data_IF_040835036033
#
_entry.id   IF_040835036033
#
_cell.length_a   1.000
_cell.length_b   1.000
_cell.length_c   1.000
_cell.angle_alpha   90.00
_cell.angle_beta   90.00
_cell.angle_gamma   90.00
#
_symmetry.space_group_name_H-M   'P 1'
#
loop_
_entity.id
_entity.type
_entity.pdbx_description
1 polymer ?
#
# COMPACT_ATOMS: atom_id res chain seq x y z
N UNK A 1 -59.82 -14.95 -31.32
CA UNK A 1 -60.47 -16.32 -31.69
C UNK A 1 -59.46 -17.02 -32.79
N UNK A 2 -58.40 -17.83 -31.56
CA UNK A 2 -57.98 -18.97 -32.34
C UNK A 2 -57.18 -19.98 -31.33
N UNK A 3 -58.03 -20.83 -31.00
CA UNK A 3 -57.12 -21.84 -29.56
C UNK A 3 -56.31 -23.42 -30.42
N UNK A 4 -55.58 -23.68 -29.42
CA UNK A 4 -55.44 -25.04 -29.30
C UNK A 4 -54.00 -25.39 -30.46
N UNK A 5 -52.70 -26.40 -29.87
CA UNK A 5 -52.66 -27.60 -28.67
C UNK A 5 -51.39 -27.21 -28.53
N UNK A 6 -51.08 -27.98 -27.88
CA UNK A 6 -49.70 -29.12 -27.94
C UNK A 6 -48.14 -29.32 -27.43
N UNK A 7 -47.73 -29.91 -26.25
CA UNK A 7 -46.66 -30.71 -26.22
C UNK A 7 -45.81 -30.46 -25.23
N UNK A 8 -45.44 -30.50 -24.12
CA UNK A 8 -44.50 -31.09 -23.24
C UNK A 8 -42.21 -31.07 -23.88
N UNK A 9 -42.62 -30.20 -22.82
CA UNK A 9 -40.54 -30.88 -22.58
C UNK A 9 -40.46 -30.20 -21.02
N UNK A 10 -40.77 -31.95 -20.11
CA UNK A 10 -40.19 -31.33 -19.00
C UNK A 10 -38.56 -32.05 -18.82
N UNK A 11 -37.40 -31.14 -18.25
CA UNK A 11 -36.41 -31.63 -17.76
C UNK A 11 -36.05 -30.53 -16.65
N UNK A 12 -36.07 -30.98 -15.57
CA UNK A 12 -34.73 -30.54 -14.56
C UNK A 12 -33.69 -30.24 -15.17
N UNK A 13 -33.57 -29.08 -14.27
CA UNK A 13 -32.01 -28.34 -14.27
C UNK A 13 -32.26 -27.92 -12.62
N UNK A 14 -32.79 -28.77 -11.52
CA UNK A 14 -32.51 -28.78 -10.57
C UNK A 14 -30.75 -29.32 -10.43
N UNK A 15 -29.51 -28.50 -11.06
CA UNK A 15 -28.38 -28.55 -10.62
C UNK A 15 -28.04 -28.28 -9.16
N UNK A 16 -28.34 -29.57 -8.37
CA UNK A 16 -27.31 -29.71 -6.89
C UNK A 16 -26.33 -29.55 -6.94
N UNK A 17 -25.76 -28.30 -6.79
CA UNK A 17 -24.39 -28.22 -6.50
C UNK A 17 -24.09 -28.63 -5.63
N UNK A 18 -22.53 -29.29 -6.01
CA UNK A 18 -21.86 -30.86 -5.29
C UNK A 18 -21.41 -30.14 -3.99
N UNK A 19 -22.27 -30.31 -2.99
CA UNK A 19 -21.82 -29.75 -1.90
C UNK A 19 -20.32 -30.29 -1.58
N UNK A 20 -19.57 -29.26 -1.37
CA UNK A 20 -17.95 -29.34 -0.70
C UNK A 20 -18.13 -30.52 0.34
N UNK A 21 -17.16 -31.32 0.60
CA UNK A 21 -17.00 -32.00 1.81
C UNK A 21 -16.31 -31.75 3.12
N UNK A 22 -15.82 -29.88 3.24
CA UNK A 22 -15.13 -29.56 3.87
C UNK A 22 -15.28 -27.76 3.95
N UNK A 23 -15.34 -27.31 4.90
CA UNK A 23 -15.87 -25.60 4.51
C UNK A 23 -14.77 -24.89 4.47
N UNK A 24 -14.79 -23.85 3.96
CA UNK A 24 -13.05 -23.42 2.97
C UNK A 24 -12.96 -21.51 3.70
N UNK A 25 -11.77 -21.04 3.55
CA UNK A 25 -11.17 -20.25 4.01
C UNK A 25 -11.25 -19.18 2.70
N UNK A 26 -11.88 -17.74 2.59
CA UNK A 26 -11.82 -17.10 1.41
C UNK A 26 -11.10 -15.91 1.93
N UNK A 27 -9.62 -15.49 1.43
CA UNK A 27 -9.23 -14.01 2.09
C UNK A 27 -8.24 -13.75 0.93
N UNK A 28 -8.78 -12.04 1.06
CA UNK A 28 -8.30 -11.16 0.26
C UNK A 28 -7.33 -10.14 1.36
N UNK A 29 -5.88 -10.48 0.64
CA UNK A 29 -4.47 -10.19 1.39
C UNK A 29 -4.08 -9.27 0.29
N UNK A 30 -3.22 -7.97 0.63
CA UNK A 30 -2.16 -7.40 -0.03
C UNK A 30 -0.92 -8.20 -0.44
N UNK A 31 -0.58 -8.08 -2.22
CA UNK A 31 -0.01 -8.75 -2.45
C UNK A 31 1.63 -8.07 -1.90
N UNK A 32 1.50 -6.86 -1.40
CA UNK A 32 2.51 -6.71 -0.63
C UNK A 32 2.23 -5.20 -0.13
N UNK A 33 3.40 -5.26 0.90
CA UNK A 33 3.37 -4.07 1.91
C UNK A 33 4.40 -3.22 2.32
N UNK A 34 4.74 -2.47 3.15
CA UNK A 34 6.15 -1.68 2.91
C UNK A 34 5.63 -1.59 4.65
N UNK A 35 7.09 -0.89 5.20
CA UNK A 35 7.05 -0.19 6.45
C UNK A 35 5.61 1.48 6.44
N UNK A 36 5.84 1.85 5.60
CA UNK A 36 5.01 2.97 5.85
C UNK A 36 3.26 2.64 5.25
N UNK A 37 2.94 1.46 4.91
CA UNK A 37 2.09 0.81 5.18
C UNK A 37 1.70 0.41 6.54
N UNK A 38 2.34 0.22 7.23
CA UNK A 38 1.81 -0.34 8.66
C UNK A 38 1.79 1.11 9.38
N UNK A 39 2.73 2.54 9.05
CA UNK A 39 2.53 3.74 9.76
C UNK A 39 1.47 4.62 9.04
N UNK A 40 0.83 4.09 8.41
CA UNK A 40 -0.44 4.94 7.54
C UNK A 40 -1.43 3.62 8.09
N UNK A 41 -1.35 2.75 8.83
CA UNK A 41 -2.49 1.94 8.87
C UNK A 41 -4.02 1.08 7.74
N UNK A 42 -2.40 0.88 6.74
CA UNK A 42 -3.14 0.37 5.38
C UNK A 42 -3.59 -1.16 5.73
N UNK A 43 -4.50 -1.37 5.59
CA UNK A 43 -5.16 -2.77 5.62
C UNK A 43 -4.69 -3.76 4.86
N UNK A 44 -3.23 -4.80 5.65
CA UNK A 44 -2.94 -6.39 4.96
C UNK A 44 -3.60 -6.77 4.46
N UNK A 45 -5.03 -7.41 5.42
CA UNK A 45 -6.17 -8.05 5.39
C UNK A 45 -7.35 -6.94 4.98
N UNK A 46 -7.76 -7.27 3.50
CA UNK A 46 -8.69 -6.72 3.15
C UNK A 46 -9.86 -7.23 2.99
N UNK A 47 -10.18 -8.70 3.15
CA UNK A 47 -11.28 -9.57 3.54
C UNK A 47 -10.94 -11.05 4.28
N UNK A 48 -11.56 -11.52 4.90
CA UNK A 48 -11.51 -12.80 5.57
C UNK A 48 -13.42 -13.24 5.59
N UNK A 49 -13.57 -14.34 4.91
CA UNK A 49 -14.75 -15.33 4.77
C UNK A 49 -14.49 -16.69 5.13
N UNK A 50 -15.41 -17.19 5.79
CA UNK A 50 -15.77 -18.61 6.20
C UNK A 50 -16.82 -19.35 5.27
N UNK A 51 -16.57 -19.71 4.19
CA UNK A 51 -18.13 -20.76 3.67
C UNK A 51 -17.99 -21.67 4.19
N UNK A 52 -19.04 -22.37 4.96
CA UNK A 52 -19.31 -23.86 4.91
C UNK A 52 -20.58 -24.36 3.90
N UNK A 53 -20.10 -25.03 3.34
CA UNK A 53 -20.56 -25.43 1.74
C UNK A 53 -20.96 -27.20 1.97
N UNK A 54 -20.46 -27.62 3.28
CA UNK A 54 -20.86 -29.30 3.90
C UNK A 54 -22.32 -28.98 3.66
N UNK A 55 -22.49 -30.35 4.45
CA UNK A 55 -24.20 -30.49 5.10
C UNK A 55 -24.04 -30.62 6.12
N UNK A 56 -23.02 -30.08 6.95
CA UNK A 56 -22.81 -30.75 8.46
C UNK A 56 -22.69 -29.32 9.36
N UNK A 57 -23.26 -29.00 10.43
CA UNK A 57 -23.00 -27.95 11.44
C UNK A 57 -21.44 -28.46 11.70
N UNK A 58 -20.46 -26.82 12.08
CA UNK A 58 -19.41 -26.74 12.86
C UNK A 58 -19.84 -26.04 13.98
N UNK A 59 -19.35 -26.32 15.16
CA UNK A 59 -19.18 -26.04 16.45
C UNK A 59 -17.65 -25.57 16.58
N UNK A 60 -17.14 -24.43 17.41
CA UNK A 60 -16.02 -24.01 18.14
C UNK A 60 -14.93 -24.32 17.15
N UNK A 61 -15.34 -23.84 16.40
CA UNK A 61 -13.67 -23.75 15.24
C UNK A 61 -13.30 -22.49 15.55
N UNK A 62 -11.61 -22.79 15.01
CA UNK A 62 -10.72 -21.65 15.31
C UNK A 62 -10.51 -21.29 13.83
N UNK A 63 -9.82 -20.11 13.66
CA UNK A 63 -9.07 -19.55 12.83
C UNK A 63 -8.05 -19.48 13.17
N UNK A 64 -6.57 -19.59 13.02
CA UNK A 64 -5.24 -18.91 13.41
C UNK A 64 -5.13 -18.40 11.62
N UNK A 65 -4.02 -17.21 12.26
CA UNK A 65 -3.14 -16.73 11.47
C UNK A 65 -1.91 -16.48 11.59
N UNK A 66 -0.76 -16.85 10.73
CA UNK A 66 0.61 -17.13 11.51
C UNK A 66 1.13 -16.59 9.92
N UNK A 67 2.78 -16.16 9.93
CA UNK A 67 3.55 -15.73 9.13
C UNK A 67 4.94 -16.63 8.75
N UNK A 68 5.47 -16.45 7.96
CA UNK A 68 6.98 -16.67 7.57
C UNK A 68 7.57 -15.74 6.73
N UNK A 69 8.38 -15.35 7.19
CA UNK A 69 9.33 -15.36 8.26
C UNK A 69 8.04 -14.50 9.29
N UNK A 70 8.34 -14.45 10.80
CA UNK A 70 7.55 -13.71 11.66
C UNK A 70 7.31 -12.20 11.57
N UNK A 71 6.91 -12.16 10.80
CA UNK A 71 6.93 -10.57 10.23
C UNK A 71 5.21 -10.06 10.89
N UNK A 72 4.59 -11.32 11.35
CA UNK A 72 3.13 -10.37 12.36
C UNK A 72 3.04 -11.55 13.49
N UNK A 73 2.40 -11.18 14.08
CA UNK A 73 1.73 -11.53 15.30
C UNK A 73 1.13 -12.95 15.24
N UNK A 74 1.10 -13.91 15.77
CA UNK A 74 -0.36 -14.48 15.16
C UNK A 74 -1.14 -14.29 16.17
N UNK A 75 -2.45 -14.43 15.15
CA UNK A 75 -3.39 -13.92 15.61
C UNK A 75 -4.88 -15.64 15.62
N UNK A 76 -6.00 -15.19 16.21
CA UNK A 76 -6.99 -16.70 16.52
C UNK A 76 -8.66 -15.67 16.66
N UNK A 77 -9.14 -16.03 15.85
CA UNK A 77 -10.60 -15.91 15.64
C UNK A 77 -11.17 -17.50 16.14
N UNK A 78 -11.88 -16.76 17.60
CA UNK A 78 -12.71 -17.80 17.80
C UNK A 78 -14.54 -17.64 16.80
N UNK A 79 -14.81 -18.89 16.36
CA UNK A 79 -16.00 -18.75 15.28
C UNK A 79 -16.82 -20.11 16.53
N UNK A 80 -17.95 -19.21 16.86
CA UNK A 80 -19.03 -20.54 17.77
C UNK A 80 -19.38 -21.61 16.92
N UNK A 81 -20.08 -21.13 15.67
CA UNK A 81 -20.71 -22.05 14.86
C UNK A 81 -20.36 -21.69 13.85
N UNK A 82 -20.28 -22.38 12.67
CA UNK A 82 -20.37 -22.49 11.30
C UNK A 82 -22.04 -23.49 10.76
N UNK A 83 -22.88 -23.08 10.33
CA UNK A 83 -24.34 -24.11 9.83
C UNK A 83 -23.90 -24.17 8.87
N UNK A 84 -24.73 -25.12 7.74
CA UNK A 84 -24.92 -24.94 6.40
C UNK A 84 -25.40 -24.19 5.49
N UNK A 85 -24.61 -23.54 4.99
CA UNK A 85 -24.60 -22.73 3.66
C UNK A 85 -23.89 -21.09 4.36
N UNK A 86 -23.51 -21.21 5.52
CA UNK A 86 -23.03 -19.76 5.86
C UNK A 86 -21.94 -19.49 5.56
N UNK A 87 -22.03 -17.94 5.21
CA UNK A 87 -21.12 -17.04 4.01
C UNK A 87 -20.39 -16.34 5.64
N UNK A 88 -19.65 -16.76 6.71
CA UNK A 88 -19.22 -15.63 7.90
C UNK A 88 -18.07 -14.78 7.17
N UNK A 89 -18.63 -13.10 7.35
CA UNK A 89 -17.75 -12.56 7.19
C UNK A 89 -17.23 -11.80 8.47
N UNK A 90 -15.62 -12.23 8.53
CA UNK A 90 -14.69 -11.87 9.77
C UNK A 90 -14.46 -10.05 9.67
N UNK A 91 -15.20 -9.29 10.99
CA UNK A 91 -14.99 -7.88 10.96
C UNK A 91 -13.58 -7.77 11.56
N UNK A 92 -13.47 -8.36 12.37
CA UNK A 92 -11.59 -7.89 12.68
C UNK A 92 -10.78 -8.42 11.96
N UNK A 93 -10.63 -7.34 11.33
CA UNK A 93 -9.24 -7.66 10.37
C UNK A 93 -7.97 -6.80 10.65
N UNK A 94 -7.74 -6.58 11.47
CA UNK A 94 -6.98 -5.87 12.34
C UNK A 94 -5.76 -7.01 12.51
N UNK A 95 -4.34 -6.73 11.88
CA UNK A 95 -3.19 -7.44 12.15
C UNK A 95 -2.32 -6.62 12.89
N UNK A 96 -1.28 -7.21 13.72
CA UNK A 96 -0.27 -6.77 14.58
C UNK A 96 0.85 -7.08 13.57
N UNK A 97 1.25 -6.13 12.87
CA UNK A 97 2.54 -6.57 12.13
C UNK A 97 4.27 -6.35 12.75
N UNK A 98 5.20 -6.60 13.09
CA UNK A 98 6.34 -6.46 13.93
C UNK A 98 6.86 -5.23 12.76
N UNK A 99 7.00 -4.31 13.47
CA UNK A 99 7.65 -2.53 13.01
C UNK A 99 9.24 -3.04 12.99
N UNK A 100 9.72 -3.58 14.09
CA UNK A 100 10.85 -3.83 13.53
C UNK A 100 11.55 -4.62 12.70
N UNK A 101 10.97 -5.59 12.19
CA UNK A 101 11.17 -6.24 11.30
C UNK A 101 10.73 -5.57 9.87
N UNK A 102 9.70 -4.60 9.88
CA UNK A 102 9.71 -4.31 8.56
C UNK A 102 10.37 -3.04 8.00
N UNK A 103 10.72 -2.50 9.53
CA UNK A 103 11.90 -0.92 9.76
C UNK A 103 13.72 -1.63 9.16
N UNK A 104 13.69 -2.65 9.22
CA UNK A 104 15.11 -3.42 9.26
C UNK A 104 15.12 -3.76 7.61
N UNK A 105 14.13 -4.02 6.96
CA UNK A 105 14.28 -4.25 5.68
C UNK A 105 15.39 -3.39 4.66
N UNK A 106 16.14 -3.97 4.09
CA UNK A 106 17.20 -3.31 3.52
C UNK A 106 16.37 -3.84 1.68
N UNK A 107 15.84 -4.67 1.56
CA UNK A 107 15.73 -5.57 0.03
C UNK A 107 14.21 -5.99 0.62
N UNK A 108 13.65 -5.77 -0.57
CA UNK A 108 12.42 -6.77 -0.36
C UNK A 108 12.35 -8.40 -0.33
N UNK A 109 12.02 -8.99 0.81
CA UNK A 109 11.63 -9.75 0.72
C UNK A 109 10.33 -10.98 0.58
N UNK A 110 10.62 -12.29 0.40
CA UNK A 110 9.13 -12.67 0.19
C UNK A 110 8.82 -13.74 1.61
N UNK A 111 7.36 -13.21 1.92
CA UNK A 111 6.90 -13.66 2.68
C UNK A 111 5.11 -14.41 2.76
N UNK A 112 4.76 -15.76 3.74
CA UNK A 112 3.59 -16.22 3.53
C UNK A 112 3.28 -15.94 5.07
N UNK A 113 1.71 -15.94 4.36
CA UNK A 113 0.32 -15.45 5.58
C UNK A 113 -0.30 -17.18 5.36
N UNK A 114 -0.20 -17.50 6.58
CA UNK A 114 -1.32 -19.15 6.74
C UNK A 114 -1.99 -18.72 7.26
N UNK A 115 -3.43 -18.84 6.83
CA UNK A 115 -4.72 -19.02 7.53
C UNK A 115 -5.25 -20.52 7.43
N UNK A 116 -5.24 -20.91 9.00
CA UNK A 116 -6.06 -22.27 9.04
C UNK A 116 -7.19 -21.93 10.02
N UNK A 117 -8.46 -23.18 9.20
CA UNK A 117 -9.34 -23.46 10.20
C UNK A 117 -9.42 -24.26 10.67
N UNK A 118 -9.69 -24.82 12.02
CA UNK A 118 -9.77 -25.85 12.70
C UNK A 118 -10.94 -26.52 13.83
N UNK A 119 -11.38 -27.56 13.88
CA UNK A 119 -12.41 -27.62 14.96
C UNK A 119 -12.05 -29.34 15.51
N UNK A 120 -12.33 -29.06 16.99
CA UNK A 120 -11.57 -30.33 17.58
C UNK A 120 -10.50 -30.94 17.47
N UNK A 121 -9.01 -29.90 17.37
CA UNK A 121 -8.19 -30.34 16.72
C UNK A 121 -7.74 -30.45 15.39
N UNK A 122 -8.84 -30.32 13.71
CA UNK A 122 -8.59 -31.23 13.15
C UNK A 122 -8.41 -29.84 12.17
N UNK A 123 -7.64 -29.99 11.37
CA UNK A 123 -7.71 -28.90 10.28
C UNK A 123 -8.43 -29.14 9.16
N UNK A 124 -9.29 -28.03 9.15
CA UNK A 124 -10.58 -27.96 8.12
C UNK A 124 -10.29 -27.64 6.43
N UNK A 125 -9.71 -26.14 6.97
CA UNK A 125 -8.85 -25.86 5.69
C UNK A 125 -7.49 -25.34 6.02
N UNK A 126 -6.92 -24.85 4.99
CA UNK A 126 -5.20 -24.21 4.93
C UNK A 126 -5.56 -23.46 3.63
N UNK A 127 -5.14 -22.35 4.27
CA UNK A 127 -4.92 -20.98 2.99
C UNK A 127 -3.42 -20.39 3.05
N UNK A 128 -2.50 -20.75 2.21
CA UNK A 128 -1.20 -20.14 2.34
C UNK A 128 -1.19 -18.93 1.10
N UNK A 129 -0.60 -17.55 1.64
CA UNK A 129 -0.90 -16.68 0.60
C UNK A 129 0.08 -15.90 0.90
N UNK A 130 1.22 -15.85 -0.37
CA UNK A 130 2.44 -15.44 -0.79
C UNK A 130 1.89 -13.82 -0.57
N UNK A 131 3.46 -13.10 -0.11
CA UNK A 131 2.90 -11.71 -0.13
C UNK A 131 4.70 -11.12 -0.04
N UNK A 132 4.73 -9.97 -0.50
CA UNK A 132 5.77 -9.29 -0.71
C UNK A 132 6.23 -8.54 0.23
N UNK A 133 6.76 -8.35 1.11
CA UNK A 133 7.49 -7.54 2.00
C UNK A 133 8.54 -6.76 1.53
N UNK A 134 8.08 -5.04 1.31
CA UNK A 134 9.12 -4.39 0.68
C UNK A 134 10.08 -3.65 1.36
N UNK A 135 10.97 -3.23 1.36
CA UNK A 135 12.23 -2.76 1.86
C UNK A 135 11.71 -1.18 2.44
N UNK A 136 11.99 -0.92 3.33
CA UNK A 136 11.72 0.50 4.21
C UNK A 136 11.32 1.82 2.97
N UNK A 137 12.31 1.75 2.32
CA UNK A 137 12.58 2.98 0.88
C UNK A 137 11.94 2.39 -0.10
N UNK A 138 11.32 1.55 -0.25
CA UNK A 138 10.16 1.23 -1.81
C UNK A 138 8.87 0.94 -1.48
N UNK A 139 8.46 2.40 -2.22
CA UNK A 139 7.18 1.78 -2.75
C UNK A 139 6.53 1.30 -4.05
N UNK A 140 5.37 0.44 -3.62
CA UNK A 140 5.00 -0.83 -4.16
C UNK A 140 4.45 -0.21 -5.59
N UNK A 141 4.02 0.90 -6.29
CA UNK A 141 3.53 1.18 -7.41
C UNK A 141 2.11 1.63 -7.19
N UNK A 142 1.54 1.93 -8.20
CA UNK A 142 0.39 2.71 -8.60
C UNK A 142 -0.76 1.72 -8.19
N UNK A 143 -0.89 0.43 -8.66
CA UNK A 143 -1.92 -0.65 -8.19
C UNK A 143 -2.31 -0.70 -7.21
N UNK A 144 -1.10 -0.82 -6.68
CA UNK A 144 -1.50 -1.51 -5.18
C UNK A 144 -1.54 -0.17 -3.68
N UNK A 145 -0.10 0.53 -3.90
CA UNK A 145 0.33 2.05 -3.10
C UNK A 145 0.38 3.21 -3.77
N UNK A 146 -0.68 3.17 -4.53
CA UNK A 146 -0.80 4.74 -4.77
C UNK A 146 -0.92 6.00 -4.01
N UNK A 147 -1.61 5.47 -2.82
CA UNK A 147 -2.25 6.39 -1.45
C UNK A 147 -1.41 5.99 -0.48
N UNK A 148 -0.42 5.55 -0.89
CA UNK A 148 1.31 5.85 0.25
C UNK A 148 2.19 6.20 -0.74
N UNK A 149 1.89 7.04 -1.75
CA UNK A 149 3.52 7.99 -2.51
C UNK A 149 3.58 8.66 -1.53
N UNK A 150 2.73 9.81 -0.51
CA UNK A 150 2.50 10.70 0.22
C UNK A 150 3.93 10.44 1.38
N UNK A 151 3.65 9.61 1.27
CA UNK A 151 4.25 9.07 3.08
C UNK A 151 5.87 8.83 2.60
N UNK A 152 6.62 8.98 1.29
CA UNK A 152 8.15 9.29 0.61
C UNK A 152 8.61 10.28 0.28
N UNK A 153 7.92 11.90 0.40
CA UNK A 153 7.63 12.72 -0.01
C UNK A 153 8.83 13.51 1.39
N UNK A 154 8.96 13.10 2.72
CA UNK A 154 9.41 13.58 3.25
C UNK A 154 10.31 14.63 3.69
N UNK A 155 9.11 16.03 3.94
CA UNK A 155 9.44 17.26 4.18
C UNK A 155 10.16 17.43 4.80
N UNK A 156 10.43 16.73 6.49
CA UNK A 156 11.28 17.05 7.59
C UNK A 156 12.83 16.12 6.98
N UNK A 157 12.77 15.41 6.27
CA UNK A 157 14.12 15.03 6.25
C UNK A 157 15.20 16.23 6.33
N UNK A 158 16.57 15.53 6.62
CA UNK A 158 17.91 16.99 7.03
C UNK A 158 18.43 16.91 5.18
N UNK A 159 17.89 16.33 4.47
CA UNK A 159 18.56 16.70 3.03
C UNK A 159 18.07 17.61 2.45
N UNK A 160 16.53 18.09 2.92
CA UNK A 160 15.57 19.21 2.50
C UNK A 160 16.04 20.32 2.75
N UNK A 161 16.62 20.56 4.35
CA UNK A 161 16.99 22.18 4.86
C UNK A 161 18.13 22.49 4.01
N UNK A 162 19.19 22.18 3.71
CA UNK A 162 20.25 22.98 2.69
C UNK A 162 19.68 23.20 1.50
N UNK A 163 18.70 22.63 1.22
CA UNK A 163 17.85 23.38 -0.18
C UNK A 163 17.58 24.16 -0.30
N UNK A 164 16.64 24.52 0.88
CA UNK A 164 15.37 25.66 1.36
C UNK A 164 16.52 26.59 1.60
N UNK A 165 17.55 26.72 2.42
CA UNK A 165 18.60 27.45 2.54
C UNK A 165 19.05 28.28 1.14
N UNK A 166 19.25 27.33 0.15
CA UNK A 166 19.93 27.79 -1.09
C UNK A 166 18.62 28.41 -1.61
N UNK A 167 17.59 28.38 -1.81
CA UNK A 167 16.06 28.92 -2.26
C UNK A 167 16.02 30.31 -1.95
N UNK A 168 16.78 30.15 -0.36
CA UNK A 168 16.11 31.64 0.28
C UNK A 168 17.21 32.45 -0.39
N UNK A 169 18.48 31.91 -0.11
CA UNK A 169 19.53 32.84 -0.90
C UNK A 169 19.22 33.51 -2.34
N UNK A 170 19.06 32.40 -3.40
CA UNK A 170 18.74 33.30 -4.67
C UNK A 170 17.69 33.85 -4.61
N UNK A 171 16.77 33.58 -3.73
CA UNK A 171 15.44 35.31 -3.68
C UNK A 171 16.07 36.11 -3.31
N UNK A 172 16.89 36.52 -2.25
CA UNK A 172 17.71 37.44 -1.64
C UNK A 172 18.60 37.99 -2.99
N UNK A 173 19.38 36.84 -3.77
CA UNK A 173 20.47 37.58 -4.89
C UNK A 173 19.37 38.37 -6.19
N UNK A 174 18.18 37.99 -5.87
CA UNK A 174 17.59 38.55 -6.99
C UNK A 174 16.79 39.90 -6.68
N UNK A 175 16.96 40.29 -5.45
CA UNK A 175 16.15 41.74 -4.50
C UNK A 175 15.01 41.05 -4.32
N UNK A 176 14.35 39.84 -4.18
CA UNK A 176 13.13 39.76 -3.18
C UNK A 176 13.19 39.17 -1.83
N UNK A 177 12.26 39.61 -0.83
CA UNK A 177 11.88 38.70 0.20
C UNK A 177 12.76 36.90 0.40
N UNK A 178 13.62 36.96 1.22
CA UNK A 178 14.42 35.54 1.19
C UNK A 178 13.74 34.42 2.19
N UNK A 179 12.61 35.24 3.19
CA UNK A 179 11.56 34.32 4.11
C UNK A 179 10.68 33.03 2.95
N UNK A 180 11.00 32.17 3.44
CA UNK A 180 10.16 31.07 2.65
C UNK A 180 8.99 30.54 3.33
N UNK A 181 7.51 31.81 3.57
CA UNK A 181 6.51 31.87 3.62
C UNK A 181 5.18 31.21 3.26
N UNK A 182 5.33 30.68 2.36
CA UNK A 182 4.37 29.32 1.61
C UNK A 182 2.80 30.77 1.47
N UNK A 183 2.11 30.09 1.78
CA UNK A 183 0.88 30.85 1.36
C UNK A 183 0.08 32.27 2.29
N UNK A 184 1.28 32.34 3.25
CA UNK A 184 1.06 33.71 4.27
C UNK A 184 0.90 34.87 3.63
N UNK A 185 1.36 35.40 2.47
CA UNK A 185 1.71 36.35 1.77
C UNK A 185 -0.18 36.42 0.62
N UNK A 186 -0.71 35.48 1.10
CA UNK A 186 -2.03 35.61 -0.11
C UNK A 186 -1.27 35.81 -1.40
N UNK A 187 -0.47 36.01 -1.99
CA UNK A 187 -0.30 35.80 -3.24
C UNK A 187 0.26 35.04 -4.33
N UNK A 188 -0.82 34.78 -5.33
CA UNK A 188 -0.17 33.43 -6.17
C UNK A 188 0.91 33.90 -6.92
N UNK A 189 1.53 35.17 -7.57
CA UNK A 189 3.01 35.28 -7.83
C UNK A 189 4.05 35.31 -6.84
N UNK A 190 4.06 34.88 -5.53
CA UNK A 190 4.59 35.02 -4.40
C UNK A 190 4.97 33.59 -4.30
N UNK A 191 3.96 32.64 -4.49
CA UNK A 191 4.00 31.25 -4.33
C UNK A 191 4.78 30.97 -5.51
N UNK A 192 4.44 30.89 -7.12
CA UNK A 192 4.87 30.87 -7.87
C UNK A 192 6.79 30.94 -7.87
N UNK A 193 7.38 32.10 -7.33
CA UNK A 193 8.33 32.83 -6.67
C UNK A 193 8.94 31.54 -6.02
N UNK A 194 8.16 31.47 -4.83
CA UNK A 194 9.28 30.14 -4.19
C UNK A 194 8.99 29.32 -4.58
N UNK A 195 7.91 28.52 -5.24
CA UNK A 195 8.15 27.35 -6.12
C UNK A 195 10.00 27.61 -7.10
N UNK A 196 9.70 28.24 -8.06
CA UNK A 196 10.64 28.83 -8.74
C UNK A 196 12.53 28.78 -8.08
N UNK A 197 12.20 29.31 -7.27
CA UNK A 197 13.62 29.08 -6.11
C UNK A 197 14.30 27.69 -5.72
N UNK A 198 12.63 27.22 -5.29
CA UNK A 198 12.90 25.50 -4.89
C UNK A 198 13.43 24.56 -5.93
N UNK A 199 12.89 24.98 -7.21
CA UNK A 199 13.21 24.41 -8.37
C UNK A 199 15.14 24.89 -9.21
N UNK A 200 15.42 26.08 -8.91
CA UNK A 200 16.46 26.36 -8.96
C UNK A 200 17.20 26.38 -8.23
N UNK A 201 17.00 26.09 -6.48
CA UNK A 201 17.97 25.29 -5.70
C UNK A 201 18.28 23.67 -6.39
N UNK A 202 17.14 22.93 -6.67
CA UNK A 202 17.40 21.55 -6.72
C UNK A 202 18.16 21.23 -8.39
N UNK A 203 18.28 22.00 -9.32
CA UNK A 203 18.69 22.03 -10.52
C UNK A 203 19.90 22.52 -10.27
N UNK A 204 20.47 23.15 -9.73
CA UNK A 204 22.19 23.69 -9.02
C UNK A 204 22.25 22.87 -8.14
N UNK A 205 22.28 21.68 -7.67
CA UNK A 205 22.85 20.18 -7.05
C UNK A 205 23.14 19.55 -7.88
N UNK A 206 23.33 19.74 -9.23
CA UNK A 206 24.00 18.77 -10.62
C UNK A 206 23.69 17.39 -10.42
N UNK A 207 22.06 17.18 -10.26
CA UNK A 207 21.65 15.59 -9.80
C UNK A 207 22.07 15.13 -11.60
N UNK A 208 22.66 13.79 -11.37
CA UNK A 208 22.63 12.92 -12.79
C UNK A 208 21.48 11.78 -12.56
N UNK A 209 20.86 11.58 -13.49
CA UNK A 209 19.71 10.60 -14.25
C UNK A 209 20.03 8.97 -13.31
N UNK A 210 18.85 8.63 -12.79
CA UNK A 210 19.11 7.20 -12.58
C UNK A 210 17.90 6.32 -13.49
N UNK A 211 18.49 5.43 -14.12
CA UNK A 211 17.32 4.66 -14.79
C UNK A 211 16.84 3.84 -14.27
N UNK A 212 15.23 3.93 -14.03
CA UNK A 212 14.34 3.37 -12.93
C UNK A 212 14.24 2.26 -13.51
N UNK A 213 13.87 0.91 -12.30
CA UNK A 213 13.38 -0.16 -13.11
C UNK A 213 12.14 -0.29 -13.85
N UNK A 214 11.89 -1.42 -14.65
CA UNK A 214 11.15 -1.50 -16.00
C UNK A 214 9.40 -1.46 -15.26
N UNK A 215 8.92 -1.29 -15.76
CA UNK A 215 7.45 -0.55 -15.24
C UNK A 215 7.23 -0.47 -13.98
N UNK A 216 7.87 0.79 -13.04
CA UNK A 216 8.50 1.08 -11.86
C UNK A 216 6.75 1.41 -11.28
N UNK A 217 6.10 2.48 -12.15
CA UNK A 217 5.09 2.80 -11.90
C UNK A 217 4.09 1.91 -11.64
N UNK A 218 3.94 1.12 -12.26
CA UNK A 218 2.92 -0.23 -11.72
C UNK A 218 3.05 -1.18 -10.45
N UNK A 219 4.88 -1.37 -10.46
CA UNK A 219 5.37 -2.20 -9.63
C UNK A 219 6.22 -2.01 -8.71
N UNK A 220 6.09 -0.64 -8.76
CA UNK A 220 7.02 0.13 -7.76
C UNK A 220 8.74 0.10 -8.05
N UNK A 221 9.19 1.25 -7.12
CA UNK A 221 10.83 0.94 -7.09
C UNK A 221 11.16 1.91 -5.46
N UNK A 222 12.55 1.40 -5.42
CA UNK A 222 13.22 2.16 -4.10
C UNK A 222 12.89 3.64 -4.51
N UNK A 223 12.67 4.52 -3.34
CA UNK A 223 12.74 5.58 -3.54
C UNK A 223 13.91 6.38 -2.65
N UNK A 224 14.51 7.27 -3.15
CA UNK A 224 16.16 7.28 -2.46
C UNK A 224 15.17 8.97 -1.54
N UNK A 225 15.71 8.96 -0.53
CA UNK A 225 15.52 10.23 0.63
C UNK A 225 16.30 11.05 0.51
N UNK A 226 15.77 12.49 0.85
CA UNK A 226 16.15 13.82 -0.15
C UNK A 226 17.75 13.87 0.66
N UNK A 227 18.37 13.69 1.72
CA UNK A 227 19.56 12.84 2.10
C UNK A 227 20.37 12.59 1.29
N UNK A 228 20.14 11.16 1.18
CA UNK A 228 20.56 9.96 -0.09
C UNK A 228 21.13 10.75 -1.55
N UNK A 229 19.57 11.75 -1.89
CA UNK A 229 20.10 12.47 -3.20
C UNK A 229 21.00 13.06 -3.02
N UNK A 230 21.21 14.46 -1.84
CA UNK A 230 22.25 15.12 -1.99
C UNK A 230 23.65 14.57 -1.54
N UNK A 231 23.38 13.58 -1.18
CA UNK A 231 25.05 13.00 -1.13
C UNK A 231 25.65 12.41 -2.33
N UNK A 232 25.03 11.84 -3.28
CA UNK A 232 25.17 10.71 -3.99
C UNK A 232 24.66 11.04 -5.15
N UNK A 233 24.04 12.89 -5.58
CA UNK A 233 24.08 13.57 -7.23
C UNK A 233 23.29 12.21 -7.83
N UNK A 234 22.60 11.54 -7.45
CA UNK A 234 21.77 10.43 -8.07
C UNK A 234 20.09 10.08 -8.05
N UNK A 235 19.27 10.50 -8.68
CA UNK A 235 17.99 10.55 -8.74
C UNK A 235 17.53 9.77 -10.04
N UNK A 236 16.20 8.94 -9.94
CA UNK A 236 15.38 8.96 -10.94
C UNK A 236 14.27 10.13 -11.15
N UNK A 237 12.82 10.14 -11.69
CA UNK A 237 12.09 10.55 -11.94
C UNK A 237 11.27 11.09 -11.01
N UNK A 238 11.12 9.65 -10.11
CA UNK A 238 10.20 9.52 -8.94
C UNK A 238 10.79 10.20 -7.91
N UNK A 239 11.75 9.91 -7.50
CA UNK A 239 13.00 10.94 -6.29
C UNK A 239 12.90 12.09 -6.85
N UNK A 240 12.91 12.94 -7.86
CA UNK A 240 13.25 14.63 -8.01
C UNK A 240 12.04 15.00 -7.98
N UNK A 241 11.03 14.16 -8.49
CA UNK A 241 9.59 14.42 -8.10
C UNK A 241 9.12 14.85 -6.73
N UNK A 242 9.43 13.57 -6.09
CA UNK A 242 9.52 13.73 -4.71
C UNK A 242 10.40 14.77 -3.65
N UNK A 243 11.64 14.83 -4.05
CA UNK A 243 12.34 15.74 -3.63
C UNK A 243 11.68 17.27 -3.84
N UNK A 244 11.02 17.84 -4.68
CA UNK A 244 10.67 18.53 -5.08
C UNK A 244 9.69 19.36 -4.64
N UNK A 245 8.42 18.14 -4.60
CA UNK A 245 7.23 17.75 -3.41
C UNK A 245 7.79 18.36 -1.78
N UNK A 246 8.65 17.81 -1.35
CA UNK A 246 9.35 17.38 -0.09
C UNK A 246 9.99 18.65 0.10
N UNK A 247 10.27 19.79 -0.44
CA UNK A 247 11.12 21.06 -0.30
C UNK A 247 10.09 22.30 -0.72
N UNK A 248 8.80 21.97 -1.24
CA UNK A 248 7.64 23.02 -1.57
C UNK A 248 7.18 22.72 0.00
N UNK A 249 6.42 21.47 -0.02
CA UNK A 249 5.76 21.41 1.23
C UNK A 249 6.30 22.14 2.58
N UNK A 250 8.13 21.87 2.60
CA UNK A 250 8.88 22.15 3.73
C UNK A 250 9.20 23.71 3.86
N UNK A 251 8.45 24.58 2.40
CA UNK A 251 8.58 26.01 2.30
C UNK A 251 7.38 26.63 2.15
N UNK A 252 6.12 25.81 2.86
CA UNK A 252 4.69 26.13 2.90
C UNK A 252 4.00 26.15 2.02
N UNK A 253 4.27 25.04 1.34
CA UNK A 253 3.49 24.97 0.27
C UNK A 253 2.78 23.65 -0.05
N UNK A 254 1.79 23.62 -0.31
CA UNK A 254 0.86 21.79 -1.04
C UNK A 254 1.16 21.72 -2.34
N UNK A 255 1.63 20.88 -2.50
CA UNK A 255 2.56 19.86 -3.35
C UNK A 255 1.42 18.83 -3.63
N UNK A 256 0.98 19.09 -5.18
CA UNK A 256 0.34 17.61 -5.99
C UNK A 256 1.82 16.76 -6.76
N UNK A 257 1.62 15.64 -6.13
CA UNK A 257 2.34 14.80 -7.55
C UNK A 257 1.10 13.71 -8.06
N UNK A 258 1.47 14.21 -9.65
CA UNK A 258 0.70 13.56 -10.71
C UNK A 258 1.21 12.60 -11.50
N UNK A 259 0.71 11.71 -11.64
CA UNK A 259 1.38 9.98 -12.05
C UNK A 259 0.54 9.90 -13.22
N UNK A 260 1.32 9.51 -14.78
CA UNK A 260 0.85 9.45 -16.20
C UNK A 260 1.37 8.28 -16.49
N UNK A 261 0.46 7.62 -17.38
CA UNK A 261 1.00 6.53 -17.55
C UNK A 261 1.16 6.62 -19.14
N UNK A 262 2.84 6.69 -19.43
CA UNK A 262 3.75 6.48 -20.72
C UNK A 262 3.59 5.55 -21.89
#
# INVERSE_FOLDING_TARGET
>A
MQSIDSSELVTNDDAVAERSTAPSIIADVASSFTYASYQNAIPVIRSIRLDNDTAGSLESCRLELTSSPSFLRPKTWAVDRLVPGDRLQLSDRKVELDSGYLAGLNEAERGEITLRLSAAGEVLDERRLTVRLLARDEWGGVADMAQLLPAFVMPNDPGVAPILRTAADRLAAHGHPSGLDGYQSQNPQRAYMLAAAVYSAITGMGLHYAEPPASFESRGQKVRRPTTIAEERLATCLDTSLLFAATLEAAGLHPAVLMFDG
#
